data_IF_436852469445
#
_entry.id   IF_436852469445
#
_cell.length_a   1.000
_cell.length_b   1.000
_cell.length_c   1.000
_cell.angle_alpha   90.00
_cell.angle_beta   90.00
_cell.angle_gamma   90.00
#
_symmetry.space_group_name_H-M   'P 1'
#
loop_
_entity.id
_entity.type
_entity.pdbx_description
1 polymer ?
#
# COMPACT_ATOMS: atom_id res chain seq x y z
N UNK A 1 22.50 -43.55 1.76
CA UNK A 1 21.08 -43.45 2.29
C UNK A 1 21.21 -42.21 2.86
N UNK A 2 20.77 -40.55 1.91
CA UNK A 2 20.79 -39.42 2.36
C UNK A 2 19.23 -39.15 3.11
N UNK A 3 19.07 -38.73 4.34
CA UNK A 3 18.02 -37.92 4.60
C UNK A 3 18.13 -36.81 4.04
N UNK A 4 17.24 -36.13 3.27
CA UNK A 4 16.84 -34.98 2.97
C UNK A 4 15.81 -34.80 4.11
N UNK A 5 16.60 -33.50 4.96
CA UNK A 5 15.98 -33.13 5.93
C UNK A 5 15.01 -32.03 5.04
N UNK A 6 13.42 -32.23 4.97
CA UNK A 6 12.87 -30.89 4.71
C UNK A 6 12.43 -30.34 5.29
N UNK A 7 13.57 -28.92 5.24
CA UNK A 7 12.82 -28.20 6.44
C UNK A 7 11.68 -27.74 5.93
N UNK A 8 10.70 -27.91 7.00
CA UNK A 8 9.22 -27.11 6.97
C UNK A 8 9.07 -25.82 6.98
N UNK A 9 8.95 -25.16 5.51
CA UNK A 9 8.79 -24.06 5.86
C UNK A 9 7.21 -23.57 6.29
N UNK A 10 7.30 -23.30 7.81
CA UNK A 10 6.86 -22.80 8.36
C UNK A 10 6.12 -21.65 8.13
N UNK A 11 4.41 -21.38 7.61
CA UNK A 11 3.74 -20.52 6.96
C UNK A 11 3.96 -19.26 7.79
N UNK A 12 4.74 -18.23 7.91
CA UNK A 12 5.12 -16.96 8.32
C UNK A 12 3.30 -16.52 8.86
N UNK A 13 3.13 -16.11 9.93
CA UNK A 13 1.73 -16.12 10.02
C UNK A 13 1.77 -14.29 9.62
N UNK A 14 0.76 -13.83 9.33
CA UNK A 14 0.80 -12.60 8.44
C UNK A 14 0.70 -11.91 10.12
N UNK A 15 1.45 -11.38 10.64
CA UNK A 15 1.49 -9.95 11.66
C UNK A 15 0.42 -9.02 11.68
N UNK A 16 -0.78 -8.99 12.02
CA UNK A 16 -1.63 -8.31 11.91
C UNK A 16 -1.49 -6.74 12.53
N UNK A 17 -0.74 -6.35 13.37
CA UNK A 17 0.15 -4.83 13.70
C UNK A 17 0.83 -4.83 12.17
N UNK A 18 1.10 -5.41 10.96
CA UNK A 18 1.75 -4.92 10.40
C UNK A 18 0.76 -4.68 9.16
N UNK A 19 0.21 -3.25 8.32
CA UNK A 19 -0.34 -2.94 7.21
C UNK A 19 0.50 -3.53 6.28
N UNK A 20 -0.47 -4.17 5.32
CA UNK A 20 -0.48 -5.26 4.68
C UNK A 20 0.57 -4.57 3.43
N UNK A 21 1.90 -4.36 2.76
CA UNK A 21 2.57 -3.76 1.92
C UNK A 21 2.29 -2.87 1.10
N UNK A 22 0.94 -3.48 0.46
CA UNK A 22 0.24 -2.71 -0.41
C UNK A 22 -0.35 -1.34 -0.08
N UNK A 23 -1.03 -1.34 1.18
CA UNK A 23 -1.22 -0.05 1.70
C UNK A 23 -0.74 1.23 2.23
N UNK A 24 0.69 0.79 2.41
CA UNK A 24 2.19 1.77 2.74
C UNK A 24 2.70 2.29 1.41
N UNK A 25 2.07 1.41 -0.03
CA UNK A 25 2.26 1.62 -1.24
C UNK A 25 1.40 2.96 -1.24
N UNK A 26 -0.03 2.79 -1.66
CA UNK A 26 -1.09 3.33 -1.55
C UNK A 26 -1.51 4.23 -0.24
N UNK A 27 -0.75 4.80 0.35
CA UNK A 27 -0.87 5.78 1.25
C UNK A 27 0.27 6.74 0.81
N UNK A 28 1.79 5.98 0.08
CA UNK A 28 2.58 7.50 -0.02
C UNK A 28 2.52 7.74 -1.46
N UNK A 29 1.68 6.93 -2.11
CA UNK A 29 1.61 7.84 -3.51
C UNK A 29 -0.41 8.69 -3.57
N UNK A 30 -0.99 8.29 -2.65
CA UNK A 30 -1.81 9.00 -2.63
C UNK A 30 -1.33 10.42 -1.55
N UNK A 31 -0.09 10.55 -0.64
CA UNK A 31 0.04 11.60 -0.29
C UNK A 31 0.90 12.70 -1.11
N UNK A 32 1.43 11.79 -2.35
CA UNK A 32 2.56 12.36 -2.94
C UNK A 32 1.35 12.98 -4.08
N UNK A 33 0.52 12.82 -4.51
CA UNK A 33 -0.54 13.48 -5.40
C UNK A 33 -1.15 14.53 -4.81
N UNK A 34 -1.85 14.24 -3.52
CA UNK A 34 -2.44 15.42 -2.51
C UNK A 34 -1.55 16.63 -2.34
N UNK A 35 -0.25 16.20 -2.19
CA UNK A 35 0.78 17.43 -1.98
C UNK A 35 1.18 18.12 -3.08
N UNK A 36 1.33 17.59 -4.79
CA UNK A 36 1.31 18.43 -5.98
C UNK A 36 0.46 19.09 -6.32
N UNK A 37 -1.09 18.60 -6.11
CA UNK A 37 -2.13 18.93 -6.28
C UNK A 37 -2.29 20.21 -5.31
N UNK A 38 -2.18 20.11 -4.25
CA UNK A 38 -2.31 21.11 -2.96
C UNK A 38 -1.16 22.38 -3.39
N UNK A 39 -0.44 22.32 -4.20
CA UNK A 39 0.52 23.24 -4.47
C UNK A 39 -0.40 24.61 -5.44
N UNK A 40 -0.95 23.64 -6.65
CA UNK A 40 -1.50 24.38 -7.56
C UNK A 40 -3.02 25.04 -7.83
N UNK A 41 -3.51 24.01 -6.45
CA UNK A 41 -4.95 23.89 -6.55
C UNK A 41 -5.88 23.94 -5.06
N UNK A 42 -4.94 23.95 -4.32
CA UNK A 42 -5.51 24.19 -3.01
C UNK A 42 -5.51 23.27 -2.42
N UNK A 43 -6.25 23.03 -1.39
CA UNK A 43 -6.65 21.94 -0.64
C UNK A 43 -8.00 21.16 -0.79
N UNK A 44 -8.45 21.52 -1.71
CA UNK A 44 -9.82 21.27 -1.99
C UNK A 44 -9.48 20.11 -3.28
N UNK A 45 -8.60 20.47 -4.06
CA UNK A 45 -7.52 19.65 -5.32
C UNK A 45 -6.72 18.71 -4.58
N UNK A 46 -6.00 19.01 -3.25
CA UNK A 46 -5.29 17.95 -2.69
C UNK A 46 -5.91 16.88 -2.10
N UNK A 47 -7.39 16.98 -1.61
CA UNK A 47 -8.31 16.23 -0.99
C UNK A 47 -8.74 15.38 -2.20
N UNK A 48 -9.24 15.80 -3.36
CA UNK A 48 -9.61 14.99 -4.86
C UNK A 48 -8.95 14.24 -5.12
N UNK A 49 -7.66 14.54 -5.28
CA UNK A 49 -6.24 14.01 -5.74
C UNK A 49 -5.69 12.73 -4.98
N UNK A 50 -6.03 12.83 -3.31
CA UNK A 50 -5.39 12.36 -2.61
C UNK A 50 -6.50 11.17 -2.32
N UNK A 51 -7.44 11.00 -2.64
CA UNK A 51 -8.73 10.09 -2.46
C UNK A 51 -8.99 9.52 -3.71
N UNK A 52 -9.06 10.13 -4.79
CA UNK A 52 -9.02 9.41 -6.55
C UNK A 52 -8.04 9.00 -6.46
N UNK A 53 -6.78 8.85 -6.16
CA UNK A 53 -5.54 8.03 -6.00
C UNK A 53 -5.27 6.73 -5.15
N UNK A 54 -6.00 7.08 -4.05
CA UNK A 54 -6.18 5.99 -3.20
C UNK A 54 -7.38 5.19 -3.37
N UNK A 55 -8.25 5.31 -4.14
CA UNK A 55 -9.32 4.17 -4.16
C UNK A 55 -8.83 4.04 -5.46
N UNK A 56 -8.48 4.82 -6.72
CA UNK A 56 -7.98 3.86 -8.14
C UNK A 56 -7.13 2.80 -7.92
N UNK A 57 -5.97 3.06 -7.15
CA UNK A 57 -5.11 1.74 -6.49
C UNK A 57 -5.70 0.97 -5.72
N UNK A 58 -6.73 1.27 -4.65
CA UNK A 58 -6.95 0.09 -3.82
C UNK A 58 -7.66 -0.64 -4.93
N UNK A 59 -8.44 -0.58 -6.31
CA UNK A 59 -9.34 -1.28 -7.17
C UNK A 59 -8.50 -1.55 -7.73
N UNK A 60 -6.89 -1.23 -7.91
CA UNK A 60 -6.12 -2.33 -8.80
C UNK A 60 -5.69 -3.72 -7.90
N UNK A 61 -5.88 -3.28 -7.33
CA UNK A 61 -4.78 -4.30 -5.69
C UNK A 61 -5.77 -5.07 -5.41
N UNK A 62 -6.96 -4.72 -5.00
CA UNK A 62 -7.89 -5.79 -4.94
C UNK A 62 -8.88 -6.24 -6.29
#
# INVERSE_FOLDING_TARGET
MHSVRREEHQPEEPDPRRLPQRWAVIATLASTAAAVAGMAGGPVAAIVAGIGVAGGLHAIVE
#
